data_IF_583658800859
#
_entry.id   IF_583658800859
#
_cell.length_a   1.000
_cell.length_b   1.000
_cell.length_c   1.000
_cell.angle_alpha   90.00
_cell.angle_beta   90.00
_cell.angle_gamma   90.00
#
_symmetry.space_group_name_H-M   'P 1'
#
loop_
_entity.id
_entity.type
_entity.pdbx_description
1 polymer ?
#
# COMPACT_ATOMS: atom_id res chain seq x y z
N UNK A 1 -9.23 27.71 5.39
CA UNK A 1 -8.06 27.63 6.43
C UNK A 1 -8.64 26.92 7.59
N UNK A 2 -8.30 25.78 8.02
CA UNK A 2 -8.37 24.75 9.05
C UNK A 2 -7.78 23.06 8.93
N UNK A 3 -6.56 22.80 9.69
CA UNK A 3 -6.28 21.42 9.40
C UNK A 3 -7.46 20.44 9.42
N UNK A 4 -6.72 19.17 8.81
CA UNK A 4 -6.98 17.99 8.72
C UNK A 4 -5.59 17.40 8.73
N UNK A 5 -5.19 16.85 9.55
CA UNK A 5 -4.34 15.97 10.22
C UNK A 5 -4.67 14.72 10.43
N UNK A 6 -4.14 13.58 10.16
CA UNK A 6 -4.05 12.23 10.74
C UNK A 6 -5.41 11.32 10.00
N UNK A 7 -4.61 10.06 8.96
CA UNK A 7 -4.86 8.98 9.56
C UNK A 7 -4.17 8.05 10.07
N UNK A 8 -4.24 7.36 10.94
CA UNK A 8 -3.53 6.00 11.37
C UNK A 8 -2.62 6.06 12.58
N UNK A 9 -2.71 6.54 13.86
CA UNK A 9 -2.35 6.15 14.55
C UNK A 9 -3.02 5.45 15.57
N UNK A 10 -2.80 4.24 16.60
CA UNK A 10 -3.52 3.53 17.69
C UNK A 10 -4.72 3.02 17.24
N UNK A 11 -4.53 1.50 17.06
CA UNK A 11 -4.83 0.71 18.26
C UNK A 11 -4.14 0.42 19.87
N UNK A 12 -4.05 1.32 20.79
CA UNK A 12 -3.57 1.15 22.24
C UNK A 12 -5.53 0.73 22.70
N UNK A 13 -5.50 -0.68 22.66
CA UNK A 13 -6.24 -0.83 24.06
C UNK A 13 -7.53 0.35 23.62
N UNK A 14 -8.65 -0.25 23.40
CA UNK A 14 -10.11 -0.02 22.84
C UNK A 14 -11.29 0.83 23.76
N UNK A 15 -11.50 2.04 23.33
CA UNK A 15 -12.97 2.82 23.57
C UNK A 15 -12.36 4.22 24.30
N UNK A 16 -12.74 5.57 23.20
CA UNK A 16 -13.21 6.62 23.48
C UNK A 16 -12.95 7.58 22.16
N UNK A 17 -14.38 7.63 21.78
CA UNK A 17 -14.73 8.42 21.02
C UNK A 17 -13.68 8.83 19.89
N UNK A 18 -14.49 8.35 18.56
CA UNK A 18 -14.35 9.84 17.59
C UNK A 18 -13.37 9.60 16.53
N UNK A 19 -14.23 8.75 15.34
CA UNK A 19 -13.81 8.78 13.89
C UNK A 19 -12.81 9.35 13.26
N UNK A 20 -11.93 8.11 12.89
CA UNK A 20 -11.07 8.40 12.03
C UNK A 20 -10.78 7.02 10.86
N UNK A 21 -11.50 6.78 9.99
CA UNK A 21 -11.29 4.99 9.51
C UNK A 21 -10.42 4.75 8.69
N UNK A 22 -9.54 3.96 9.25
CA UNK A 22 -8.89 2.75 8.61
C UNK A 22 -9.86 2.14 7.97
N UNK A 23 -9.98 1.54 6.69
CA UNK A 23 -10.71 0.16 6.39
C UNK A 23 -10.14 -0.66 7.22
N UNK A 24 -10.05 -0.72 8.81
CA UNK A 24 -9.81 -1.76 9.37
C UNK A 24 -10.76 -3.25 8.91
N UNK A 25 -11.42 -2.79 8.14
CA UNK A 25 -12.39 -4.03 7.52
C UNK A 25 -11.74 -4.76 6.22
N UNK A 26 -10.97 -4.03 5.96
CA UNK A 26 -9.76 -5.21 4.83
C UNK A 26 -8.33 -5.92 5.24
N UNK A 27 -8.77 -6.42 6.04
CA UNK A 27 -7.39 -7.31 6.90
C UNK A 27 -7.93 -8.58 6.50
N UNK A 28 -6.82 -9.32 6.22
CA UNK A 28 -7.33 -11.26 5.82
C UNK A 28 -5.95 -11.50 5.77
N UNK A 29 -6.14 -12.69 5.12
CA UNK A 29 -5.29 -13.51 4.84
C UNK A 29 -3.55 -13.20 3.71
N UNK A 30 -3.76 -11.96 3.52
CA UNK A 30 -2.72 -10.96 3.00
C UNK A 30 -2.65 -10.28 3.36
N UNK A 31 -2.63 -10.00 4.91
CA UNK A 31 -2.40 -8.94 6.06
C UNK A 31 -3.48 -7.25 5.60
N UNK A 32 -2.96 -6.38 5.87
CA UNK A 32 -3.29 -5.27 5.42
C UNK A 32 -3.86 -5.13 4.19
N UNK A 33 -4.76 -4.25 3.29
CA UNK A 33 -5.05 -4.23 2.21
C UNK A 33 -5.22 -5.73 1.14
N UNK A 34 -5.97 -6.36 1.78
CA UNK A 34 -5.98 -7.31 2.02
C UNK A 34 -6.57 -7.80 0.26
N UNK A 35 -7.68 -7.61 -0.42
CA UNK A 35 -8.61 -7.24 -1.42
C UNK A 35 -7.40 -6.95 -2.61
N UNK A 36 -6.45 -5.80 -2.36
CA UNK A 36 -5.27 -5.40 -3.35
C UNK A 36 -4.89 -6.72 -3.36
N UNK A 37 -4.10 -7.00 -2.84
CA UNK A 37 -3.15 -7.89 -2.29
C UNK A 37 -3.54 -9.60 -3.09
N UNK A 38 -4.36 -9.65 -2.67
CA UNK A 38 -4.88 -11.18 -3.13
C UNK A 38 -5.35 -10.64 -4.86
N UNK A 39 -6.27 -9.73 -5.20
CA UNK A 39 -6.43 -9.89 -6.69
C UNK A 39 -4.87 -9.93 -7.25
N UNK A 40 -4.23 -9.09 -6.94
CA UNK A 40 -2.75 -9.14 -7.52
C UNK A 40 -2.28 -10.45 -7.68
N UNK A 41 -1.94 -10.83 -6.69
CA UNK A 41 -1.61 -12.19 -6.63
C UNK A 41 -2.51 -13.58 -7.50
N UNK A 42 -3.80 -13.23 -7.88
CA UNK A 42 -5.26 -14.06 -8.12
C UNK A 42 -4.81 -13.64 -9.94
N UNK A 43 -3.69 -12.75 -10.39
CA UNK A 43 -3.68 -12.79 -11.67
C UNK A 43 -2.06 -13.14 -12.10
N UNK A 44 -1.73 -13.55 -11.14
CA UNK A 44 -0.25 -14.53 -11.42
C UNK A 44 0.50 -14.10 -12.72
N UNK A 45 0.53 -12.53 -12.87
CA UNK A 45 1.37 -12.19 -13.99
C UNK A 45 2.11 -11.00 -13.74
N UNK A 46 3.34 -11.87 -14.43
CA UNK A 46 4.85 -10.96 -13.68
C UNK A 46 4.47 -9.74 -14.53
N UNK A 47 3.87 -9.43 -16.14
CA UNK A 47 3.90 -8.08 -16.47
C UNK A 47 3.34 -7.27 -15.54
N UNK A 48 1.86 -8.12 -14.85
CA UNK A 48 1.55 -6.75 -14.06
C UNK A 48 2.39 -6.30 -13.01
N UNK A 49 3.09 -7.27 -12.19
CA UNK A 49 4.26 -6.65 -11.11
C UNK A 49 4.96 -5.71 -11.55
N UNK A 50 5.74 -6.26 -13.19
CA UNK A 50 6.68 -5.52 -13.47
C UNK A 50 6.07 -3.92 -13.90
N UNK A 51 4.73 -3.75 -14.27
CA UNK A 51 4.23 -2.44 -14.87
C UNK A 51 4.03 -1.80 -13.41
N UNK A 52 3.36 -2.39 -12.53
CA UNK A 52 2.95 -1.64 -11.02
C UNK A 52 4.62 -1.47 -10.52
N UNK A 53 5.64 -2.20 -10.68
CA UNK A 53 6.80 -1.55 -9.99
C UNK A 53 7.69 -0.29 -11.23
N UNK A 54 6.90 0.05 -12.40
CA UNK A 54 7.50 1.01 -12.98
C UNK A 54 6.76 2.68 -12.11
N UNK A 55 5.23 2.18 -12.25
CA UNK A 55 4.54 3.11 -10.87
C UNK A 55 5.31 3.21 -9.93
N UNK A 56 5.55 2.18 -8.83
CA UNK A 56 5.99 2.33 -7.48
C UNK A 56 7.50 3.45 -7.82
N UNK A 57 8.02 2.93 -8.87
CA UNK A 57 9.76 3.90 -9.46
C UNK A 57 9.50 5.46 -9.22
N UNK A 58 7.98 5.66 -9.23
CA UNK A 58 7.79 7.09 -9.40
C UNK A 58 7.09 7.98 -8.18
N UNK A 59 6.99 7.32 -7.07
CA UNK A 59 7.01 6.76 -5.45
C UNK A 59 7.92 8.49 -5.06
N UNK A 60 7.54 8.98 -4.20
CA UNK A 60 8.73 9.54 -2.98
C UNK A 60 9.80 8.93 -2.64
N UNK A 61 11.19 9.17 -3.04
CA UNK A 61 11.94 8.49 -2.28
C UNK A 61 12.16 8.14 -1.17
N UNK A 62 11.27 9.02 -0.05
CA UNK A 62 10.46 8.19 1.12
C UNK A 62 10.28 7.05 1.55
N UNK A 63 9.31 6.50 0.47
CA UNK A 63 8.68 5.53 0.22
C UNK A 63 9.48 4.47 -0.33
N UNK A 64 9.93 4.98 -1.29
CA UNK A 64 10.91 4.08 -2.32
C UNK A 64 11.75 3.07 -1.33
N UNK A 65 12.48 4.07 -0.43
CA UNK A 65 13.34 3.42 0.77
C UNK A 65 12.83 2.89 1.85
N UNK A 66 12.17 3.05 2.03
CA UNK A 66 11.48 2.45 3.28
C UNK A 66 10.73 1.31 2.80
N UNK A 67 9.83 1.16 1.55
CA UNK A 67 9.47 -0.31 0.95
C UNK A 67 10.96 -1.65 0.89
N UNK A 68 11.85 -0.66 0.28
CA UNK A 68 13.26 -1.54 -0.47
C UNK A 68 14.06 -1.76 1.21
N UNK A 69 13.85 -1.09 2.43
CA UNK A 69 14.13 -1.29 3.99
C UNK A 69 14.06 -2.44 4.20
N UNK A 70 12.20 -2.53 4.07
CA UNK A 70 11.64 -3.53 5.04
C UNK A 70 11.75 -4.42 3.89
N UNK A 71 11.30 -4.66 2.84
CA UNK A 71 11.95 -6.31 1.90
C UNK A 71 13.25 -6.43 2.23
N UNK A 72 14.19 -5.95 2.12
CA UNK A 72 15.84 -6.17 2.36
C UNK A 72 15.44 -7.01 4.16
N UNK A 73 14.74 -6.47 5.03
CA UNK A 73 14.96 -7.35 6.30
C UNK A 73 14.21 -8.52 5.82
N UNK A 74 12.51 -8.27 5.83
CA UNK A 74 11.33 -9.74 5.97
C UNK A 74 12.41 -10.66 4.69
N UNK A 75 12.86 -10.20 3.60
CA UNK A 75 12.94 -10.89 2.84
C UNK A 75 14.60 -10.53 2.29
N UNK A 76 15.64 -10.97 2.74
CA UNK A 76 16.85 -10.48 1.93
C UNK A 76 17.67 -11.46 0.98
N UNK A 77 16.64 -12.45 0.58
CA UNK A 77 17.19 -13.51 -0.57
C UNK A 77 16.62 -12.88 -2.01
N UNK A 78 15.15 -12.11 -2.19
CA UNK A 78 14.81 -11.37 -3.03
C UNK A 78 15.79 -9.94 -3.45
N UNK A 79 16.40 -9.63 -2.68
CA UNK A 79 17.56 -8.66 -3.07
C UNK A 79 17.23 -7.44 -3.04
N UNK A 80 15.89 -6.87 -1.91
CA UNK A 80 15.22 -5.45 -1.86
C UNK A 80 14.02 -5.10 -2.96
N UNK A 81 14.24 -6.28 -4.29
CA UNK A 81 13.35 -6.09 -5.45
C UNK A 81 11.57 -5.84 -5.10
N UNK A 82 11.07 -5.33 -5.57
CA UNK A 82 9.14 -5.15 -5.39
C UNK A 82 8.85 -6.15 -6.06
N UNK A 83 9.12 -6.30 -6.97
CA UNK A 83 8.71 -7.83 -8.08
C UNK A 83 9.13 -9.09 -7.69
N UNK A 84 10.22 -9.67 -6.91
CA UNK A 84 10.41 -10.65 -6.69
C UNK A 84 9.77 -10.80 -5.12
N UNK A 85 9.89 -9.84 -4.39
CA UNK A 85 9.22 -9.49 -3.21
C UNK A 85 7.74 -9.94 -3.63
N UNK A 86 7.00 -8.99 -4.35
CA UNK A 86 5.52 -9.86 -4.54
C UNK A 86 5.40 -10.83 -5.26
N UNK A 87 6.30 -11.62 -5.73
CA UNK A 87 5.96 -12.90 -6.04
C UNK A 87 6.12 -13.80 -4.79
N UNK A 88 7.19 -13.83 -4.21
CA UNK A 88 7.66 -14.32 -3.05
C UNK A 88 6.27 -14.39 -1.81
N UNK A 89 5.66 -12.92 -1.90
CA UNK A 89 4.47 -13.06 -1.06
C UNK A 89 3.07 -13.17 -1.36
N UNK A 90 3.11 -13.46 -2.42
CA UNK A 90 2.06 -14.46 -3.03
C UNK A 90 2.00 -15.59 -3.11
N UNK A 91 3.25 -16.34 -3.26
CA UNK A 91 3.69 -17.95 -2.36
C UNK A 91 3.16 -17.98 -0.85
N UNK A 92 3.67 -17.40 -0.24
CA UNK A 92 3.91 -17.07 1.38
C UNK A 92 3.75 -16.11 1.31
N UNK A 93 2.21 -16.09 1.94
CA UNK A 93 1.18 -14.64 2.69
C UNK A 93 1.93 -14.35 3.74
N UNK A 94 2.38 -15.25 4.52
CA UNK A 94 3.19 -14.46 5.87
C UNK A 94 3.91 -13.35 5.45
N UNK A 95 4.65 -13.56 4.21
CA UNK A 95 5.58 -12.12 3.86
C UNK A 95 5.07 -11.33 3.94
N UNK A 96 3.73 -10.56 3.44
CA UNK A 96 3.34 -9.31 3.55
C UNK A 96 2.59 -8.86 4.47
N UNK A 97 2.29 -9.85 6.20
CA UNK A 97 1.82 -9.41 7.24
C UNK A 97 3.26 -9.29 7.82
N UNK A 98 4.78 -9.61 7.20
CA UNK A 98 5.65 -9.10 8.11
C UNK A 98 6.23 -7.95 7.26
N UNK A 99 5.35 -7.64 6.15
CA UNK A 99 5.59 -6.35 5.37
C UNK A 99 4.57 -4.97 6.07
N UNK A 100 3.87 -5.84 6.65
CA UNK A 100 2.93 -4.51 7.11
C UNK A 100 3.47 -4.44 8.70
N UNK A 101 3.77 -5.22 9.56
CA UNK A 101 4.56 -5.52 10.66
C UNK A 101 5.30 -4.23 10.59
N UNK A 102 6.59 -4.23 9.52
CA UNK A 102 7.26 -3.36 9.24
C UNK A 102 7.43 -1.99 8.90
N UNK A 103 6.05 -1.92 8.07
CA UNK A 103 5.97 -1.01 7.65
C UNK A 103 5.08 0.23 8.63
N UNK A 104 4.49 -0.45 10.01
CA UNK A 104 3.92 0.22 11.31
C UNK A 104 4.71 0.91 11.46
N UNK A 105 5.91 1.04 11.18
CA UNK A 105 6.81 2.07 12.39
C UNK A 105 7.33 3.28 11.79
N UNK A 106 6.75 2.72 10.35
CA UNK A 106 6.64 4.26 9.15
C UNK A 106 6.04 5.20 9.59
N UNK A 107 4.47 4.29 9.15
CA UNK A 107 3.11 4.89 9.41
C UNK A 107 3.49 5.42 10.66
N UNK A 108 4.08 5.16 11.68
CA UNK A 108 3.73 6.19 12.75
C UNK A 108 4.05 7.39 13.35
N UNK A 109 5.25 7.96 11.92
CA UNK A 109 5.72 8.89 11.75
C UNK A 109 4.82 10.03 10.71
N UNK A 110 4.78 11.08 11.57
CA UNK A 110 3.31 12.01 10.66
C UNK A 110 3.95 12.80 9.32
N UNK A 111 5.73 13.29 9.42
CA UNK A 111 5.81 13.12 8.17
C UNK A 111 5.94 11.79 7.14
N UNK A 112 6.31 10.85 7.46
CA UNK A 112 5.73 9.98 6.32
C UNK A 112 4.81 9.65 6.10
N UNK A 113 3.44 9.84 6.43
CA UNK A 113 2.41 9.83 6.12
C UNK A 113 1.77 10.52 4.96
N UNK A 114 2.04 11.62 5.15
CA UNK A 114 2.05 12.90 4.14
C UNK A 114 2.89 12.39 2.63
N UNK A 115 3.89 11.39 3.06
CA UNK A 115 4.61 11.25 1.79
C UNK A 115 3.82 9.83 0.88
N UNK A 116 2.86 9.51 1.79
CA UNK A 116 2.21 8.32 1.56
C UNK A 116 0.84 8.47 0.78
N UNK A 117 0.56 9.83 0.59
CA UNK A 117 -0.51 10.78 -0.18
C UNK A 117 0.05 10.60 -2.01
N UNK A 118 -0.70 9.79 -2.78
CA UNK A 118 -0.05 9.49 -4.34
C UNK A 118 -0.15 10.60 -4.86
N UNK A 119 0.99 11.01 -5.59
CA UNK A 119 1.23 12.30 -6.78
C UNK A 119 0.03 11.90 -7.99
N UNK A 120 -0.61 13.12 -8.02
CA UNK A 120 -1.09 13.00 -9.97
C UNK A 120 -0.72 11.88 -10.93
N UNK A 121 0.29 12.16 -10.80
CA UNK A 121 1.29 11.07 -12.02
C UNK A 121 1.76 10.00 -11.99
N UNK A 122 1.83 9.67 -10.31
CA UNK A 122 1.57 8.12 -10.01
C UNK A 122 0.50 7.31 -10.02
N UNK A 123 -0.70 7.62 -9.37
CA UNK A 123 -1.93 7.78 -8.97
C UNK A 123 -2.70 7.11 -10.78
N UNK A 124 -2.35 8.25 -12.15
CA UNK A 124 -2.66 8.00 -13.49
C UNK A 124 -1.88 6.78 -13.67
N UNK A 125 -0.72 6.39 -13.40
CA UNK A 125 0.21 5.10 -13.57
C UNK A 125 -0.55 4.10 -13.28
N UNK A 126 -0.99 4.07 -12.11
CA UNK A 126 -2.03 2.88 -11.15
C UNK A 126 -3.24 2.84 -12.42
N UNK A 127 -3.97 3.87 -12.31
CA UNK A 127 -4.61 3.90 -12.94
C UNK A 127 -5.00 2.93 -14.21
N UNK A 128 -4.12 3.43 -15.27
CA UNK A 128 -3.46 2.99 -16.24
C UNK A 128 -3.34 1.69 -16.06
N UNK A 129 -2.17 1.06 -15.08
CA UNK A 129 -2.63 -0.16 -15.39
C UNK A 129 -3.64 -1.39 -14.66
N UNK A 130 -4.17 -0.75 -13.66
CA UNK A 130 -5.30 -1.09 -13.27
C UNK A 130 -6.84 -1.57 -14.44
N UNK A 131 -6.73 -0.77 -15.27
CA UNK A 131 -7.25 -0.82 -16.85
C UNK A 131 -7.29 -1.69 -17.51
N UNK A 132 -5.78 -1.71 -17.86
CA UNK A 132 -5.03 -2.44 -18.24
C UNK A 132 -4.66 -4.14 -18.44
N UNK A 133 -5.11 -4.63 -17.06
CA UNK A 133 -4.86 -5.63 -16.78
C UNK A 133 -6.50 -6.35 -16.40
N UNK A 134 -7.74 -5.27 -16.16
CA UNK A 134 -9.42 -5.45 -16.06
C UNK A 134 -8.82 -5.98 -14.82
N UNK A 135 -8.53 -5.10 -13.30
CA UNK A 135 -8.70 -4.94 -12.46
C UNK A 135 -9.25 -4.19 -11.26
N UNK A 136 -10.18 -3.31 -12.79
CA UNK A 136 -10.90 -1.98 -11.65
C UNK A 136 -11.62 -1.85 -10.36
N UNK A 137 -11.87 -3.19 -9.85
CA UNK A 137 -12.63 -3.09 -8.28
C UNK A 137 -11.40 -2.55 -7.54
N UNK A 138 -9.93 -2.49 -8.05
CA UNK A 138 -8.81 -2.12 -7.17
C UNK A 138 -8.96 -0.34 -6.86
N UNK A 139 -9.88 0.38 -8.00
CA UNK A 139 -9.67 1.72 -8.53
C UNK A 139 -9.95 2.52 -7.02
N UNK A 140 -10.81 1.87 -6.05
CA UNK A 140 -11.18 2.78 -4.60
C UNK A 140 -10.11 2.82 -3.94
N UNK A 141 -8.87 1.95 -4.13
CA UNK A 141 -7.39 2.27 -3.43
C UNK A 141 -6.80 3.50 -3.77
N UNK A 142 -6.83 4.01 -5.01
CA UNK A 142 -6.30 5.03 -5.55
C UNK A 142 -7.55 6.40 -5.35
N UNK A 143 -8.29 6.43 -4.68
CA UNK A 143 -9.65 7.88 -4.64
C UNK A 143 -9.34 7.67 -3.19
N UNK A 144 -8.17 8.58 -2.74
CA UNK A 144 -7.97 9.26 -1.31
C UNK A 144 -9.16 10.15 -1.50
N UNK A 145 -10.53 9.93 -1.19
CA UNK A 145 -11.61 10.84 -1.66
C UNK A 145 -11.34 12.36 -0.97
N UNK A 146 -10.94 13.31 -1.98
CA UNK A 146 -11.70 14.69 -2.17
C UNK A 146 -13.04 14.35 -3.07
N UNK A 147 -14.05 14.27 -2.27
CA UNK A 147 -15.53 14.69 -2.97
C UNK A 147 -15.89 15.90 -2.00
N UNK A 148 -15.23 16.74 -2.45
CA UNK A 148 -16.45 18.40 -1.89
C UNK A 148 -16.61 18.68 -3.27
N UNK A 149 -17.98 18.26 -3.78
CA UNK A 149 -19.23 18.26 -4.67
C UNK A 149 -20.28 19.38 -3.77
N UNK A 150 -20.02 20.42 -3.70
CA UNK A 150 -21.01 21.85 -3.84
C UNK A 150 -20.84 23.04 -2.75
#
# INVERSE_FOLDING_TARGET
MSSWMLIFSACVATALAGNLHHDASDVGDYGNYNEWRKVICEKKSDDLYNDMNACFKMESKMIIDATTECIHEIAPDVEGTVVAFVQKACEDKSVFKKMDECFAEYEANVEFKKQMELKPEVKACYEEILKKYEITELMHYLDGSSHEGN
#
